data_IF_834284015916
#
_entry.id   IF_834284015916
#
_cell.length_a   1.000
_cell.length_b   1.000
_cell.length_c   1.000
_cell.angle_alpha   90.00
_cell.angle_beta   90.00
_cell.angle_gamma   90.00
#
_symmetry.space_group_name_H-M   'P 1'
#
loop_
_entity.id
_entity.type
_entity.pdbx_description
1 polymer ?
#
# COMPACT_ATOMS: atom_id res chain seq x y z
N UNK A 1 30.12 -29.95 13.01
CA UNK A 1 29.64 -30.14 11.66
C UNK A 1 28.92 -29.33 11.62
N UNK A 2 28.53 -28.41 10.35
CA UNK A 2 27.40 -27.96 10.23
C UNK A 2 26.08 -28.50 9.95
N UNK A 3 24.99 -28.06 11.20
CA UNK A 3 23.89 -28.06 10.61
C UNK A 3 23.54 -27.29 9.37
N UNK A 4 23.23 -27.92 8.28
CA UNK A 4 22.37 -27.37 7.32
C UNK A 4 21.36 -26.50 7.49
N UNK A 5 21.28 -24.93 7.49
CA UNK A 5 20.41 -24.33 7.93
C UNK A 5 19.51 -24.46 6.60
N UNK A 6 18.25 -24.94 6.37
CA UNK A 6 17.20 -25.25 5.78
C UNK A 6 16.74 -23.39 4.66
N UNK A 7 16.44 -23.15 4.01
CA UNK A 7 16.05 -21.66 3.81
C UNK A 7 14.96 -21.72 4.43
N UNK A 8 14.28 -20.17 5.07
CA UNK A 8 13.25 -20.17 5.29
C UNK A 8 12.01 -20.65 4.15
N UNK A 9 11.65 -21.21 4.09
CA UNK A 9 10.16 -21.41 3.67
C UNK A 9 9.36 -20.15 3.39
N UNK A 10 9.28 -19.42 2.25
CA UNK A 10 8.60 -18.31 2.05
C UNK A 10 6.99 -18.72 2.44
N UNK A 11 6.63 -18.26 3.07
CA UNK A 11 5.46 -18.18 4.11
C UNK A 11 3.98 -18.04 3.64
N UNK A 12 3.39 -19.21 3.36
CA UNK A 12 2.14 -19.16 2.36
C UNK A 12 1.26 -18.33 3.13
N UNK A 13 1.20 -17.18 3.97
CA UNK A 13 0.64 -16.23 4.16
C UNK A 13 0.62 -15.57 3.96
N UNK A 14 1.86 -14.82 3.32
CA UNK A 14 2.04 -13.26 3.16
C UNK A 14 1.13 -13.28 1.57
N UNK A 15 1.36 -14.33 1.01
CA UNK A 15 1.06 -14.10 -0.35
C UNK A 15 -0.94 -13.87 0.04
N UNK A 16 -0.99 -14.51 0.76
CA UNK A 16 -2.44 -14.88 1.12
C UNK A 16 -3.52 -13.32 1.97
N UNK A 17 -2.46 -13.12 2.34
CA UNK A 17 -2.80 -11.38 2.91
C UNK A 17 -2.27 -10.40 1.67
N UNK A 18 -1.57 -10.54 0.91
CA UNK A 18 -1.35 -9.61 -0.37
C UNK A 18 -2.85 -9.51 -0.84
N UNK A 19 -3.55 -10.33 -1.13
CA UNK A 19 -4.68 -10.74 -1.63
C UNK A 19 -6.04 -9.93 -0.90
N UNK A 20 -5.90 -9.91 0.31
CA UNK A 20 -7.13 -8.54 1.17
C UNK A 20 -6.59 -7.39 0.77
N UNK A 21 -5.36 -7.39 0.37
CA UNK A 21 -5.21 -5.21 -0.45
C UNK A 21 -5.88 -4.74 -0.72
N UNK A 22 -6.46 -3.67 -0.71
CA UNK A 22 -6.99 -3.08 -1.66
C UNK A 22 -6.35 -2.17 -2.58
N UNK A 23 -6.32 -2.08 -3.47
CA UNK A 23 -5.59 -0.83 -4.55
C UNK A 23 -5.90 0.67 -4.17
N UNK A 24 -7.26 0.79 -3.74
CA UNK A 24 -7.80 2.08 -3.16
C UNK A 24 -6.53 2.67 -2.41
N UNK A 25 -6.70 1.64 -0.99
CA UNK A 25 -6.41 1.84 0.43
C UNK A 25 -4.22 2.24 -0.59
N UNK A 26 -3.89 1.36 -1.10
CA UNK A 26 -2.64 1.29 -1.40
C UNK A 26 -2.22 3.13 -2.00
N UNK A 27 -3.37 3.66 -2.99
CA UNK A 27 -3.15 4.57 -3.92
C UNK A 27 -3.41 5.63 -2.66
N UNK A 28 -3.97 5.51 -1.70
CA UNK A 28 -4.73 6.40 -0.31
C UNK A 28 -2.80 6.77 0.28
N UNK A 29 -2.18 5.29 0.58
CA UNK A 29 -1.19 5.14 1.73
C UNK A 29 -0.14 6.15 1.06
N UNK A 30 0.20 5.84 -0.09
CA UNK A 30 0.91 6.71 -1.31
C UNK A 30 0.80 8.20 -1.13
N UNK A 31 -0.58 8.85 -1.07
CA UNK A 31 -0.80 9.82 -1.16
C UNK A 31 -0.63 10.71 -0.02
N UNK A 32 -0.98 10.14 1.41
CA UNK A 32 -0.71 10.21 3.14
C UNK A 32 0.76 10.56 2.96
N UNK A 33 1.96 9.97 2.49
CA UNK A 33 3.43 10.11 2.42
C UNK A 33 3.38 11.15 1.49
N UNK A 34 2.63 11.48 0.47
CA UNK A 34 3.70 12.71 -0.41
C UNK A 34 2.83 13.73 0.17
N UNK A 35 1.98 14.07 0.73
CA UNK A 35 0.72 14.98 1.41
C UNK A 35 1.15 15.63 2.66
N UNK A 36 1.45 14.74 3.47
CA UNK A 36 1.91 14.57 4.76
C UNK A 36 0.71 14.83 5.49
N UNK A 37 -0.52 14.83 4.57
CA UNK A 37 -2.03 15.47 5.28
C UNK A 37 -2.78 13.86 4.94
N UNK A 38 -4.08 13.86 5.94
CA UNK A 38 -5.24 12.96 5.42
C UNK A 38 -5.75 13.68 4.57
N UNK A 39 -6.30 15.24 4.85
CA UNK A 39 -7.30 15.66 4.16
C UNK A 39 -7.14 15.99 3.02
N UNK A 40 -5.59 16.46 2.63
CA UNK A 40 -4.96 16.38 1.02
C UNK A 40 -4.91 15.49 0.18
N UNK A 41 -4.25 14.38 1.06
CA UNK A 41 -4.17 13.10 0.68
C UNK A 41 -5.60 12.47 0.05
N UNK A 42 -6.86 12.74 0.93
CA UNK A 42 -7.74 11.49 0.23
C UNK A 42 -8.81 13.13 -0.83
N UNK A 43 -8.48 14.33 -1.06
CA UNK A 43 -8.93 15.14 -1.78
C UNK A 43 -8.14 14.48 -3.41
N UNK A 44 -6.79 14.60 -3.03
CA UNK A 44 -6.01 13.77 -4.40
C UNK A 44 -6.18 12.30 -4.88
N UNK A 45 -7.10 11.24 -3.86
CA UNK A 45 -6.99 10.39 -4.50
C UNK A 45 -8.85 10.12 -4.61
N UNK A 46 -8.92 11.11 -4.55
CA UNK A 46 -11.10 11.31 -4.49
C UNK A 46 -12.00 10.56 -3.47
N UNK A 47 -11.17 10.56 -2.08
CA UNK A 47 -12.10 10.06 -1.24
C UNK A 47 -12.56 10.98 -0.35
N UNK A 48 -13.33 10.68 0.69
CA UNK A 48 -13.73 11.32 2.20
C UNK A 48 -12.68 10.63 2.62
N UNK A 49 -12.05 11.69 3.42
CA UNK A 49 -11.37 11.73 4.48
C UNK A 49 -11.62 10.26 5.59
N UNK A 50 -12.69 10.19 5.94
CA UNK A 50 -12.98 9.25 6.97
C UNK A 50 -12.43 7.90 6.09
N UNK A 51 -13.02 7.71 4.79
CA UNK A 51 -12.86 6.58 3.86
C UNK A 51 -10.98 6.72 4.05
N UNK A 52 -10.55 6.91 3.69
CA UNK A 52 -9.02 7.00 3.59
C UNK A 52 -8.45 6.44 4.97
N UNK A 53 -9.16 7.13 5.95
CA UNK A 53 -8.27 6.81 7.56
C UNK A 53 -8.53 5.65 7.54
N UNK A 54 -9.70 4.92 7.52
CA UNK A 54 -10.07 3.92 7.76
C UNK A 54 -9.57 2.65 6.20
N UNK A 55 -8.95 2.90 5.54
CA UNK A 55 -8.69 2.22 4.60
C UNK A 55 -6.90 2.33 4.82
N UNK A 56 -6.49 3.18 5.73
CA UNK A 56 -4.91 3.46 6.18
C UNK A 56 -4.95 2.07 7.67
N UNK A 57 -6.34 2.28 8.43
CA UNK A 57 -6.21 1.60 9.69
C UNK A 57 -6.00 -0.08 8.88
N UNK A 58 -6.90 -0.26 8.08
CA UNK A 58 -7.33 -1.67 8.00
C UNK A 58 -6.19 -2.44 7.25
N UNK A 59 -4.71 -1.58 6.24
CA UNK A 59 -3.68 -2.34 5.89
C UNK A 59 -2.62 -2.34 7.07
N UNK A 60 -2.67 -0.88 7.91
CA UNK A 60 -2.03 -1.04 9.72
C UNK A 60 -2.55 -2.15 10.33
N UNK A 61 -3.77 -2.61 10.30
CA UNK A 61 -4.42 -4.33 11.03
C UNK A 61 -3.81 -4.92 10.14
N UNK A 62 -3.69 -5.39 9.14
CA UNK A 62 -3.51 -6.41 8.19
C UNK A 62 -1.77 -7.07 8.13
N UNK A 63 -1.16 -5.64 8.16
CA UNK A 63 0.03 -5.58 8.26
C UNK A 63 1.09 -6.02 9.98
N UNK A 64 0.12 -5.78 11.17
CA UNK A 64 0.63 -5.27 12.04
C UNK A 64 1.26 -4.23 12.94
N UNK A 65 1.28 -3.61 11.66
CA UNK A 65 2.45 -2.26 12.32
C UNK A 65 1.62 -0.52 12.42
N UNK A 66 1.91 0.37 12.86
CA UNK A 66 1.58 1.35 12.66
C UNK A 66 2.56 2.06 11.16
N UNK A 67 1.55 2.93 10.48
CA UNK A 67 2.23 2.91 9.20
C UNK A 67 2.69 4.65 9.28
N UNK A 68 1.88 5.14 9.68
CA UNK A 68 2.18 6.23 9.99
C UNK A 68 1.72 6.83 11.65
N UNK A 69 2.47 8.17 11.72
CA UNK A 69 2.57 8.66 12.77
C UNK A 69 2.06 10.33 13.10
N UNK A 70 1.11 10.92 13.92
CA UNK A 70 0.89 11.93 13.31
C UNK A 70 1.96 12.76 14.62
N UNK A 71 2.45 14.39 14.15
CA UNK A 71 3.15 15.04 14.51
C UNK A 71 2.93 16.44 14.37
N UNK A 72 3.29 17.32 15.13
CA UNK A 72 3.06 18.63 15.01
C UNK A 72 2.89 19.29 13.86
N UNK A 73 4.09 18.77 12.71
CA UNK A 73 3.94 19.35 11.50
C UNK A 73 3.42 18.66 10.31
N UNK A 74 3.07 17.30 10.97
CA UNK A 74 1.70 16.82 10.04
C UNK A 74 1.68 15.52 10.50
N UNK A 75 1.88 14.35 9.38
CA UNK A 75 1.80 12.85 9.05
C UNK A 75 3.00 12.56 8.18
N UNK A 76 3.73 11.63 9.05
CA UNK A 76 4.80 11.25 8.77
C UNK A 76 5.00 10.02 8.94
N UNK A 77 5.30 8.79 7.79
CA UNK A 77 5.51 7.40 7.70
C UNK A 77 6.91 6.77 9.12
N UNK A 78 6.60 5.96 9.80
CA UNK A 78 7.07 4.88 10.31
C UNK A 78 8.42 3.99 9.11
N UNK A 79 9.10 3.69 9.57
CA UNK A 79 10.41 3.10 9.07
C UNK A 79 9.24 1.78 8.05
N UNK A 80 8.21 1.26 8.71
CA UNK A 80 7.33 0.20 8.35
C UNK A 80 6.98 0.87 7.37
N UNK A 81 6.03 2.13 7.43
CA UNK A 81 5.21 2.69 6.63
C UNK A 81 6.36 3.27 5.22
N UNK A 82 7.63 4.03 5.64
CA UNK A 82 8.42 3.85 4.22
C UNK A 82 8.64 2.58 3.41
N UNK A 83 9.05 1.57 3.87
CA UNK A 83 8.96 0.46 3.43
C UNK A 83 7.63 -0.23 2.51
N UNK A 84 6.55 -0.07 3.17
CA UNK A 84 5.36 -0.40 2.13
C UNK A 84 4.74 0.83 1.33
N UNK A 85 5.32 1.91 1.36
CA UNK A 85 4.78 3.08 0.51
C UNK A 85 5.49 2.81 -0.34
N UNK A 86 6.97 2.51 -0.78
CA UNK A 86 7.79 2.00 -1.93
C UNK A 86 7.20 0.64 -2.29
N UNK A 87 6.64 -0.36 -1.26
CA UNK A 87 6.39 -0.96 -2.27
C UNK A 87 5.29 -1.07 -3.09
N UNK A 88 4.04 -0.49 -2.25
CA UNK A 88 2.77 0.35 -2.93
C UNK A 88 2.95 1.05 -4.05
N UNK A 89 4.17 2.11 -4.26
CA UNK A 89 4.28 2.81 -5.56
C UNK A 89 4.35 1.64 -6.81
N UNK A 90 5.70 0.98 -6.20
CA UNK A 90 5.70 -0.40 -7.23
C UNK A 90 5.09 -1.24 -7.83
N UNK A 91 4.47 -1.80 -7.21
CA UNK A 91 2.77 -2.69 -7.39
C UNK A 91 1.78 -1.97 -8.21
N UNK A 92 1.42 -0.18 -8.11
CA UNK A 92 0.76 0.48 -8.54
C UNK A 92 1.06 0.71 -9.86
N UNK A 93 2.75 0.81 -9.60
CA UNK A 93 3.40 1.51 -11.62
C UNK A 93 3.42 0.11 -12.11
N UNK A 94 3.53 -0.98 -11.38
CA UNK A 94 3.65 -2.56 -12.74
C UNK A 94 2.18 -2.62 -13.05
N UNK A 95 0.91 -2.34 -12.24
CA UNK A 95 -0.33 -2.58 -12.62
C UNK A 95 -0.68 -1.29 -13.85
N UNK A 96 -0.30 -0.52 -13.62
CA UNK A 96 -0.39 0.88 -14.20
C UNK A 96 0.23 0.70 -15.73
N UNK A 97 0.96 -0.11 -15.92
CA UNK A 97 2.48 -0.40 -17.30
C UNK A 97 1.15 -1.27 -17.68
N UNK A 98 0.47 -2.42 -17.18
CA UNK A 98 -0.05 -3.50 -17.85
C UNK A 98 -1.81 -3.14 -17.97
N UNK A 99 -1.51 -2.21 -17.57
CA UNK A 99 -3.21 -1.57 -18.26
C UNK A 99 -2.80 -0.54 -19.58
N UNK A 100 -1.63 -0.34 -19.51
CA UNK A 100 -1.68 0.39 -20.92
C UNK A 100 -1.36 -0.10 -21.84
N UNK A 101 -0.39 -1.38 -21.66
CA UNK A 101 -0.51 -2.57 -22.74
C UNK A 101 -1.52 -3.37 -23.03
N UNK A 102 -2.59 -3.48 -22.43
CA UNK A 102 -4.05 -4.11 -22.56
C UNK A 102 -4.96 -2.73 -23.00
N UNK A 103 -4.55 -1.90 -23.16
CA UNK A 103 -5.52 -0.40 -23.88
C UNK A 103 -5.95 -0.62 -25.06
N UNK A 104 -4.83 -1.62 -26.14
CA UNK A 104 -5.08 -1.65 -27.58
C UNK A 104 -5.88 -2.68 -27.93
N UNK A 105 -6.34 -4.02 -27.10
CA UNK A 105 -6.87 -4.60 -27.36
C UNK A 105 -8.84 -4.50 -27.72
N UNK A 106 -9.39 -3.69 -28.31
CA UNK A 106 -10.33 -3.53 -28.21
C UNK A 106 -11.84 -4.65 -27.73
N UNK A 107 -12.12 -4.67 -26.72
CA UNK A 107 -13.06 -5.42 -25.47
C UNK A 107 -14.34 -5.30 -26.76
N UNK A 108 -15.18 -6.51 -27.45
CA UNK A 108 -16.11 -6.85 -27.88
C UNK A 108 -17.03 -8.03 -27.03
N UNK A 109 -17.78 -7.52 -26.58
CA UNK A 109 -18.37 -8.21 -25.21
C UNK A 109 -19.53 -8.92 -26.32
#
# INVERSE_FOLDING_TARGET
MNHAQSPPDAQPGAAQAAFQLNLRHLRGLTAVHEHGSISAAAGAVGLSQPALTQGILKLEKLMGEVLFERRPDGIVPTAAGELVVDRARACLAHLATGTRQVGGTAFEP
#
